data_IF_632459490566
#
_entry.id   IF_632459490566
#
_cell.length_a   1.000
_cell.length_b   1.000
_cell.length_c   1.000
_cell.angle_alpha   90.00
_cell.angle_beta   90.00
_cell.angle_gamma   90.00
#
_symmetry.space_group_name_H-M   'P 1'
#
loop_
_entity.id
_entity.type
_entity.pdbx_description
1 polymer ?
#
# COMPACT_ATOMS: atom_id res chain seq x y z
N UNK A 1 -8.10 -30.31 4.07
CA UNK A 1 -7.51 -29.57 6.03
C UNK A 1 -6.80 -30.73 6.13
N UNK A 2 -6.67 -31.88 5.36
CA UNK A 2 -6.12 -33.40 5.88
C UNK A 2 -4.95 -33.23 5.72
N UNK A 3 -4.16 -33.62 7.21
CA UNK A 3 -3.04 -33.81 7.14
C UNK A 3 -2.53 -35.12 6.05
N UNK A 4 -1.00 -34.58 5.29
CA UNK A 4 -0.60 -35.59 4.53
C UNK A 4 0.88 -36.02 4.82
N UNK A 5 1.56 -36.92 4.67
CA UNK A 5 2.93 -37.61 4.75
C UNK A 5 3.35 -37.47 3.43
N UNK A 6 4.89 -37.41 3.64
CA UNK A 6 5.43 -37.63 2.47
C UNK A 6 5.49 -39.54 1.87
N UNK A 7 5.18 -39.75 0.36
CA UNK A 7 4.69 -40.98 0.23
C UNK A 7 3.51 -41.48 0.39
N UNK A 8 2.77 -40.59 0.85
CA UNK A 8 1.24 -40.72 0.99
C UNK A 8 0.29 -40.99 -0.21
N UNK A 9 -0.44 -41.85 -0.69
CA UNK A 9 -1.24 -42.54 -1.89
C UNK A 9 -2.17 -40.99 -1.82
N UNK A 10 -2.29 -40.60 -2.97
CA UNK A 10 -3.27 -38.98 -2.89
C UNK A 10 -4.91 -39.64 -4.43
N UNK A 11 -3.75 -40.29 -4.97
CA UNK A 11 -5.23 -40.24 -6.09
C UNK A 11 -4.33 -41.42 -7.24
N UNK A 12 -5.45 -41.99 -7.89
CA UNK A 12 -5.19 -43.00 -9.09
C UNK A 12 -5.51 -42.17 -10.08
N UNK A 13 -4.42 -42.21 -11.19
CA UNK A 13 -4.30 -41.66 -12.46
C UNK A 13 -4.42 -42.78 -13.63
N UNK A 14 -5.56 -43.16 -14.32
CA UNK A 14 -5.41 -43.50 -15.69
C UNK A 14 -4.62 -42.62 -16.69
N UNK A 15 -3.70 -43.36 -17.72
CA UNK A 15 -2.92 -42.88 -18.57
C UNK A 15 -2.83 -43.81 -19.74
N UNK A 16 -3.56 -44.11 -20.78
CA UNK A 16 -2.88 -44.77 -22.38
C UNK A 16 -1.53 -45.08 -22.33
N UNK A 17 -1.06 -43.73 -22.43
CA UNK A 17 0.20 -43.53 -22.95
C UNK A 17 1.17 -44.29 -21.77
N UNK A 18 1.09 -44.28 -20.54
CA UNK A 18 1.77 -45.38 -19.54
C UNK A 18 1.36 -46.50 -19.73
N UNK A 19 0.55 -47.12 -20.00
CA UNK A 19 0.53 -48.42 -20.20
C UNK A 19 0.94 -48.41 -21.37
N UNK A 20 1.05 -48.07 -22.65
CA UNK A 20 2.10 -48.62 -23.46
C UNK A 20 3.25 -48.36 -23.54
N UNK A 21 3.86 -47.75 -22.47
CA UNK A 21 5.65 -47.37 -22.29
C UNK A 21 5.74 -48.44 -21.44
N UNK A 22 5.15 -49.22 -20.62
CA UNK A 22 4.78 -49.98 -19.58
C UNK A 22 4.92 -51.67 -20.08
N UNK A 23 4.36 -51.34 -21.05
CA UNK A 23 4.24 -52.95 -21.94
C UNK A 23 5.73 -52.72 -22.95
N UNK A 24 5.92 -51.78 -23.86
CA UNK A 24 7.32 -51.25 -24.39
C UNK A 24 8.58 -51.87 -23.07
N UNK A 25 8.36 -51.30 -22.35
CA UNK A 25 9.77 -51.62 -21.35
C UNK A 25 9.60 -53.39 -21.18
N UNK A 26 8.58 -54.01 -20.74
CA UNK A 26 8.23 -55.50 -20.60
C UNK A 26 8.74 -56.40 -21.68
N UNK A 27 8.54 -55.73 -22.90
CA UNK A 27 8.82 -56.52 -24.46
C UNK A 27 10.38 -56.54 -24.34
N UNK A 28 11.17 -55.23 -24.14
CA UNK A 28 12.26 -54.57 -24.00
C UNK A 28 13.13 -55.45 -22.96
N UNK A 29 12.52 -55.58 -22.05
CA UNK A 29 13.04 -56.56 -20.56
C UNK A 29 13.12 -58.01 -21.13
N UNK A 30 12.13 -58.54 -21.76
CA UNK A 30 11.79 -59.70 -22.37
C UNK A 30 12.56 -60.30 -23.37
N UNK A 31 12.93 -59.11 -23.97
CA UNK A 31 14.40 -59.50 -25.32
C UNK A 31 15.71 -59.87 -24.94
N UNK A 32 15.61 -59.64 -23.48
CA UNK A 32 17.09 -59.97 -23.33
C UNK A 32 18.23 -58.68 -23.59
N UNK A 33 19.57 -59.89 -23.68
CA UNK A 33 20.67 -58.31 -23.36
C UNK A 33 20.62 -57.65 -24.65
N UNK A 34 20.30 -58.96 -25.83
CA UNK A 34 20.74 -58.22 -27.24
C UNK A 34 19.82 -56.79 -27.62
N UNK A 35 19.11 -56.63 -26.48
CA UNK A 35 18.29 -54.84 -26.48
C UNK A 35 18.53 -54.76 -25.46
N UNK A 36 19.46 -54.38 -24.82
CA UNK A 36 19.87 -53.59 -23.62
C UNK A 36 19.68 -52.34 -23.73
N UNK A 37 20.18 -51.39 -24.41
CA UNK A 37 19.89 -49.77 -24.99
C UNK A 37 18.71 -49.07 -25.33
N UNK A 38 17.41 -50.64 -25.83
CA UNK A 38 16.24 -50.27 -25.31
C UNK A 38 15.90 -50.55 -24.18
N UNK A 39 16.06 -51.39 -23.01
CA UNK A 39 15.91 -51.64 -21.94
C UNK A 39 16.54 -50.27 -20.99
N UNK A 40 17.43 -49.76 -21.21
CA UNK A 40 17.43 -48.32 -21.04
C UNK A 40 16.78 -47.37 -20.95
N UNK A 41 16.69 -46.75 -22.45
CA UNK A 41 15.59 -46.10 -23.00
C UNK A 41 14.31 -45.96 -22.27
N UNK A 42 13.77 -47.63 -22.43
CA UNK A 42 12.43 -47.46 -21.92
C UNK A 42 12.17 -47.44 -20.74
N UNK A 43 13.12 -47.59 -19.20
CA UNK A 43 13.55 -47.72 -18.30
C UNK A 43 13.52 -45.57 -17.71
N UNK A 44 14.61 -45.27 -18.57
CA UNK A 44 14.47 -43.58 -18.36
C UNK A 44 13.37 -42.97 -18.90
N UNK A 45 12.65 -43.38 -19.87
CA UNK A 45 11.78 -42.65 -20.48
C UNK A 45 10.35 -43.03 -19.35
N UNK A 46 9.83 -44.49 -18.55
CA UNK A 46 9.28 -44.16 -17.12
C UNK A 46 9.75 -43.49 -15.71
N UNK A 47 10.56 -43.20 -15.61
CA UNK A 47 11.35 -42.22 -14.58
C UNK A 47 11.44 -40.99 -15.23
N UNK A 48 11.47 -40.50 -16.54
CA UNK A 48 10.84 -39.51 -16.61
C UNK A 48 9.20 -38.89 -16.91
N UNK A 49 8.44 -39.68 -16.35
CA UNK A 49 7.22 -39.68 -16.41
C UNK A 49 6.75 -39.81 -14.39
N UNK A 50 8.05 -39.51 -13.73
CA UNK A 50 7.99 -39.44 -12.30
C UNK A 50 7.92 -40.98 -11.67
N UNK A 51 7.52 -42.24 -12.09
CA UNK A 51 7.50 -43.62 -11.74
C UNK A 51 8.43 -43.64 -10.86
N UNK A 52 8.62 -43.66 -9.79
CA UNK A 52 9.14 -44.44 -8.97
C UNK A 52 9.90 -45.82 -9.22
N UNK A 53 11.41 -45.34 -8.94
CA UNK A 53 12.35 -46.92 -8.72
C UNK A 53 11.72 -48.21 -8.50
N UNK A 54 10.91 -48.14 -7.36
CA UNK A 54 10.02 -49.09 -6.55
C UNK A 54 9.04 -49.70 -7.41
N UNK A 55 8.65 -48.89 -8.22
CA UNK A 55 7.48 -49.15 -9.07
C UNK A 55 7.80 -49.60 -10.50
N UNK A 56 9.23 -49.37 -10.44
CA UNK A 56 9.51 -50.01 -12.07
C UNK A 56 10.04 -51.20 -11.35
N UNK A 57 10.91 -51.25 -10.57
CA UNK A 57 11.48 -52.91 -10.16
C UNK A 57 9.94 -54.22 -9.87
N UNK A 58 9.15 -53.27 -9.55
CA UNK A 58 7.66 -54.43 -9.26
C UNK A 58 7.09 -54.45 -10.23
N UNK A 59 7.23 -54.08 -11.65
CA UNK A 59 7.11 -53.97 -12.82
C UNK A 59 7.81 -54.84 -13.15
N UNK A 60 8.79 -54.96 -13.66
CA UNK A 60 9.35 -55.90 -13.62
C UNK A 60 9.79 -57.36 -13.45
N UNK A 61 9.67 -57.64 -12.14
CA UNK A 61 9.49 -58.53 -11.31
C UNK A 61 8.32 -59.07 -11.47
N UNK A 62 7.07 -58.53 -11.65
CA UNK A 62 5.68 -58.99 -11.49
C UNK A 62 5.19 -59.61 -13.18
N UNK A 63 5.86 -58.73 -14.13
CA UNK A 63 5.15 -58.63 -15.39
C UNK A 63 4.35 -57.93 -15.68
N UNK A 64 3.31 -57.10 -14.51
CA UNK A 64 2.09 -57.09 -14.49
C UNK A 64 1.62 -55.16 -14.72
N UNK A 65 1.30 -54.79 -15.83
CA UNK A 65 0.96 -53.42 -16.98
C UNK A 65 -0.16 -53.56 -15.54
N UNK A 66 0.59 -51.97 -14.62
CA UNK A 66 -0.90 -51.21 -13.95
C UNK A 66 -1.37 -50.54 -15.11
N UNK A 67 -2.76 -50.47 -14.86
CA UNK A 67 -3.48 -49.19 -15.65
C UNK A 67 -3.68 -48.32 -15.34
N UNK A 68 -3.39 -47.52 -13.67
CA UNK A 68 -3.40 -46.37 -13.10
C UNK A 68 -2.20 -46.40 -12.45
N UNK A 69 -2.22 -44.92 -11.94
CA UNK A 69 -0.64 -44.95 -11.54
C UNK A 69 -1.07 -43.93 -10.12
N UNK A 70 -0.27 -44.68 -9.21
CA UNK A 70 -0.39 -43.73 -7.78
C UNK A 70 -0.09 -43.01 -7.44
N UNK A 71 -0.75 -41.12 -7.57
CA UNK A 71 0.33 -40.34 -7.15
C UNK A 71 0.44 -39.86 -5.64
N UNK A 72 1.54 -39.97 -5.39
CA UNK A 72 1.94 -39.40 -3.77
C UNK A 72 2.32 -38.30 -3.38
N UNK A 73 1.70 -37.78 -2.27
CA UNK A 73 2.40 -36.73 -1.74
C UNK A 73 3.91 -36.68 -1.87
N UNK A 74 4.45 -35.67 -2.16
CA UNK A 74 5.68 -34.79 -2.26
C UNK A 74 6.79 -35.44 -0.78
N UNK A 75 5.69 -34.60 -0.07
CA UNK A 75 5.73 -33.41 1.21
C UNK A 75 5.50 -33.79 2.22
N UNK A 76 5.37 -33.74 3.51
CA UNK A 76 4.73 -33.70 4.92
C UNK A 76 3.83 -32.04 4.71
N UNK A 77 2.97 -32.17 5.02
CA UNK A 77 1.86 -31.02 5.18
C UNK A 77 0.38 -31.30 5.30
N UNK A 78 -0.39 -30.31 4.96
CA UNK A 78 -1.93 -30.28 5.31
C UNK A 78 -2.47 -29.83 3.97
N UNK A 79 -3.46 -30.56 3.05
CA UNK A 79 -4.17 -30.37 2.13
C UNK A 79 -4.69 -29.38 2.24
N UNK A 80 -4.37 -28.03 1.59
CA UNK A 80 -5.18 -26.38 1.64
C UNK A 80 -5.95 -26.40 0.66
N UNK A 81 -6.09 -26.84 -0.68
CA UNK A 81 -6.81 -27.36 -1.74
C UNK A 81 -6.76 -28.66 -2.42
N UNK A 82 -7.91 -29.05 -2.95
CA UNK A 82 -8.17 -30.53 -3.83
C UNK A 82 -9.01 -29.89 -4.91
N UNK A 83 -8.44 -29.74 -6.03
CA UNK A 83 -9.33 -29.55 -7.19
C UNK A 83 -9.65 -30.46 -7.96
N UNK A 84 -9.20 -31.74 -7.96
CA UNK A 84 -9.79 -33.01 -8.60
C UNK A 84 -10.56 -33.73 -7.83
N UNK A 85 -12.00 -34.49 -8.33
CA UNK A 85 -12.49 -35.37 -7.88
C UNK A 85 -12.54 -36.53 -9.01
N UNK A 86 -13.13 -37.69 -8.58
CA UNK A 86 -13.32 -38.79 -9.02
C UNK A 86 -14.00 -38.57 -10.25
N UNK A 87 -13.27 -38.88 -11.69
CA UNK A 87 -14.19 -39.25 -12.51
C UNK A 87 -13.30 -38.21 -13.58
N UNK A 88 -12.62 -37.36 -13.07
CA UNK A 88 -11.84 -36.22 -14.04
C UNK A 88 -11.26 -36.78 -14.55
N UNK A 89 -11.14 -35.68 -15.98
CA UNK A 89 -10.27 -36.08 -17.23
C UNK A 89 -9.61 -34.88 -16.75
N UNK A 90 -7.82 -35.48 -16.74
CA UNK A 90 -6.84 -34.64 -16.43
C UNK A 90 -6.08 -34.27 -17.25
N UNK A 91 -5.51 -32.95 -17.58
CA UNK A 91 -4.38 -32.25 -18.32
C UNK A 91 -3.07 -32.39 -18.00
N UNK A 92 -2.15 -32.16 -18.55
CA UNK A 92 -0.93 -32.36 -18.30
C UNK A 92 -0.71 -30.19 -17.75
N UNK A 93 -0.01 -30.16 -16.43
CA UNK A 93 -0.37 -28.93 -16.17
C UNK A 93 -1.47 -28.91 -15.34
N UNK A 94 -2.12 -29.30 -15.27
CA UNK A 94 -3.19 -29.49 -14.27
C UNK A 94 -2.70 -29.17 -12.86
N UNK A 95 -3.31 -28.22 -12.06
CA UNK A 95 -3.10 -28.52 -10.53
C UNK A 95 -4.12 -29.59 -9.38
N UNK A 96 -3.47 -30.58 -8.98
CA UNK A 96 -4.59 -31.37 -8.27
C UNK A 96 -4.44 -31.02 -7.30
N UNK A 97 -3.78 -30.61 -6.39
CA UNK A 97 -3.59 -31.34 -4.72
C UNK A 97 -2.53 -29.63 -4.36
N UNK A 98 -2.85 -29.06 -3.30
CA UNK A 98 -1.78 -28.26 -2.60
C UNK A 98 -1.96 -28.53 -1.21
N UNK A 99 -0.58 -28.82 -0.98
CA UNK A 99 -0.30 -28.96 -0.15
C UNK A 99 1.22 -27.93 0.74
N UNK A 100 0.82 -27.41 2.09
CA UNK A 100 1.24 -26.97 2.80
C UNK A 100 1.88 -26.88 4.17
N UNK A 101 3.19 -27.25 4.57
CA UNK A 101 3.41 -27.08 5.77
C UNK A 101 3.06 -25.79 6.31
N UNK A 102 2.17 -25.67 7.74
CA UNK A 102 1.64 -24.92 8.04
C UNK A 102 2.06 -24.67 9.75
N UNK A 103 3.23 -25.38 9.83
CA UNK A 103 4.06 -25.65 10.87
C UNK A 103 4.49 -23.89 11.42
N UNK A 104 4.75 -23.20 10.63
CA UNK A 104 5.35 -21.90 10.64
C UNK A 104 4.30 -20.96 9.59
N UNK A 105 3.30 -19.83 9.88
CA UNK A 105 2.63 -19.27 9.25
C UNK A 105 2.85 -17.58 9.27
N UNK A 106 3.01 -17.17 7.88
CA UNK A 106 3.00 -15.61 8.43
C UNK A 106 2.06 -14.91 8.43
N UNK A 107 2.04 -13.75 9.10
CA UNK A 107 0.96 -13.01 9.00
C UNK A 107 1.57 -11.58 8.27
N UNK A 108 0.87 -11.18 6.90
CA UNK A 108 0.92 -9.97 6.20
C UNK A 108 0.41 -9.16 6.79
N UNK A 109 1.41 -8.15 6.87
CA UNK A 109 0.32 -6.47 6.79
C UNK A 109 0.99 -5.55 6.12
N UNK A 110 0.09 -4.70 5.55
CA UNK A 110 0.32 -3.38 5.06
C UNK A 110 0.45 -1.83 5.65
N UNK A 111 1.65 -1.48 5.15
CA UNK A 111 1.95 -0.47 6.04
C UNK A 111 1.85 0.78 5.13
N UNK A 112 1.05 2.38 5.52
CA UNK A 112 1.47 3.26 4.59
C UNK A 112 2.83 3.85 4.30
N UNK A 113 2.90 4.67 3.35
CA UNK A 113 4.20 4.91 2.95
C UNK A 113 4.76 6.15 3.83
N UNK A 114 3.93 7.10 4.31
CA UNK A 114 4.26 7.67 5.50
C UNK A 114 4.61 7.14 6.95
N UNK A 115 4.14 5.67 7.11
CA UNK A 115 4.73 5.31 8.42
C UNK A 115 5.88 4.42 8.32
N UNK A 116 6.42 4.18 7.42
CA UNK A 116 7.70 3.13 6.66
C UNK A 116 8.58 3.76 7.40
N UNK A 117 8.80 4.73 7.76
CA UNK A 117 10.06 5.22 8.45
C UNK A 117 10.37 4.40 10.11
N UNK A 118 8.77 4.58 10.18
CA UNK A 118 9.25 3.45 11.78
C UNK A 118 8.99 2.07 12.29
N UNK A 119 9.01 1.75 11.00
CA UNK A 119 9.16 -0.07 10.42
C UNK A 119 10.39 -0.64 10.23
N UNK A 120 11.10 -1.30 10.86
CA UNK A 120 12.34 -2.07 10.37
C UNK A 120 12.54 -3.92 10.50
N UNK A 121 13.46 -3.94 9.76
CA UNK A 121 13.41 -5.41 10.18
C UNK A 121 13.90 -5.85 11.81
N UNK A 122 13.62 -7.04 11.95
CA UNK A 122 13.55 -7.68 13.54
C UNK A 122 13.37 -6.59 14.42
N UNK A 123 12.31 -6.00 14.40
CA UNK A 123 11.26 -5.46 14.65
C UNK A 123 10.29 -5.97 15.98
N UNK A 124 9.68 -5.85 16.99
CA UNK A 124 8.81 -6.93 17.79
C UNK A 124 7.60 -5.96 17.32
N UNK A 125 6.31 -6.54 16.87
CA UNK A 125 5.45 -6.33 16.64
C UNK A 125 4.34 -7.27 17.62
N UNK A 126 3.20 -6.83 18.15
CA UNK A 126 1.69 -7.42 18.88
C UNK A 126 1.04 -7.69 17.73
N UNK A 127 0.50 -8.99 17.39
CA UNK A 127 -0.58 -9.39 16.73
C UNK A 127 -1.89 -10.04 17.44
N UNK A 128 -2.71 -9.90 17.24
CA UNK A 128 -3.49 -9.96 17.87
C UNK A 128 -5.06 -10.57 16.68
N UNK A 129 -5.65 -11.34 16.84
CA UNK A 129 -6.26 -12.52 16.53
C UNK A 129 -7.60 -12.18 17.32
N UNK A 130 -8.89 -11.21 16.49
CA UNK A 130 -9.54 -11.32 18.37
C UNK A 130 -10.74 -11.78 17.27
N UNK A 131 -11.03 -12.72 16.40
CA UNK A 131 -11.96 -13.90 16.25
C UNK A 131 -11.59 -15.09 16.50
N UNK A 132 -10.68 -14.97 17.52
CA UNK A 132 -9.69 -16.65 17.65
C UNK A 132 -9.64 -16.57 19.05
N UNK A 133 -10.10 -16.87 20.29
CA UNK A 133 -10.20 -16.87 21.44
C UNK A 133 -9.21 -15.11 21.78
N UNK A 134 -9.19 -14.24 21.46
CA UNK A 134 -8.44 -12.98 21.46
C UNK A 134 -6.71 -13.06 21.69
N UNK A 135 -6.47 -14.06 20.96
CA UNK A 135 -4.91 -14.64 20.85
C UNK A 135 -4.06 -13.59 20.96
N UNK A 136 -3.44 -13.33 21.74
CA UNK A 136 -2.25 -12.27 21.30
C UNK A 136 -0.74 -12.89 21.55
N UNK A 137 0.06 -12.82 20.25
CA UNK A 137 1.21 -13.45 20.42
C UNK A 137 2.05 -12.47 19.43
N UNK A 138 3.15 -12.09 20.25
CA UNK A 138 4.56 -11.13 19.95
C UNK A 138 5.47 -11.98 18.46
N UNK A 139 5.28 -11.20 17.44
CA UNK A 139 6.14 -12.12 15.99
C UNK A 139 7.27 -11.08 16.50
N UNK A 140 8.11 -11.00 14.97
CA UNK A 140 8.94 -9.89 14.69
C UNK A 140 9.01 -10.31 13.09
N UNK A 141 9.10 -8.96 12.75
CA UNK A 141 9.21 -8.55 11.08
C UNK A 141 10.37 -9.35 10.79
N UNK A 142 9.98 -10.04 9.93
CA UNK A 142 10.88 -10.51 9.38
C UNK A 142 11.04 -10.33 7.65
N UNK A 143 10.47 -9.83 6.65
CA UNK A 143 10.43 -9.01 5.93
C UNK A 143 9.79 -7.63 5.53
N UNK A 144 10.52 -6.81 4.91
CA UNK A 144 10.11 -5.38 4.63
C UNK A 144 9.81 -5.20 3.04
N UNK A 145 8.68 -5.11 2.73
CA UNK A 145 9.15 -4.70 1.02
C UNK A 145 9.70 -3.92 0.37
N UNK A 146 10.30 -4.11 -0.52
CA UNK A 146 11.27 -2.48 -1.24
C UNK A 146 10.18 -1.77 -2.08
N UNK A 147 8.90 -2.43 -2.36
CA UNK A 147 8.10 -1.98 -3.05
C UNK A 147 6.92 -1.58 -2.68
N UNK A 148 6.20 -0.47 -2.81
CA UNK A 148 4.90 -0.05 -2.58
C UNK A 148 3.91 -0.45 -3.80
N UNK A 149 2.68 -0.92 -3.05
CA UNK A 149 1.35 -1.29 -3.66
C UNK A 149 1.20 -0.64 -4.79
N UNK A 150 -0.06 -0.68 -5.35
CA UNK A 150 -1.29 -0.02 -6.10
C UNK A 150 -2.05 1.40 -5.32
N UNK A 151 -2.68 0.75 -4.16
CA UNK A 151 -2.73 1.82 -2.78
C UNK A 151 -1.95 2.12 -1.67
N UNK A 152 -0.56 2.39 -2.62
CA UNK A 152 0.68 3.26 -1.70
C UNK A 152 0.88 2.75 -0.07
N UNK A 153 0.68 1.21 -0.14
CA UNK A 153 1.23 0.86 0.76
C UNK A 153 2.52 -0.36 0.46
N UNK A 154 2.97 -0.39 1.65
CA UNK A 154 4.40 -1.30 1.76
C UNK A 154 3.53 -2.70 2.88
N UNK A 155 4.28 -3.71 1.96
CA UNK A 155 3.99 -5.10 2.41
C UNK A 155 5.20 -5.26 3.41
N UNK A 156 4.77 -5.69 4.86
CA UNK A 156 5.39 -6.28 5.85
C UNK A 156 5.49 -7.87 6.22
N UNK A 157 5.98 -8.86 6.55
CA UNK A 157 5.87 -10.23 6.34
C UNK A 157 6.36 -10.15 8.44
N UNK A 158 4.86 -11.12 9.30
CA UNK A 158 6.16 -11.65 10.58
C UNK A 158 5.72 -12.99 10.48
N UNK A 159 7.10 -13.46 10.68
CA UNK A 159 6.79 -15.39 11.07
C UNK A 159 6.45 -15.45 12.66
N UNK A 160 5.16 -16.43 12.40
CA UNK A 160 4.46 -16.77 13.47
C UNK A 160 4.97 -19.10 13.52
N UNK A 161 5.32 -18.83 14.83
CA UNK A 161 5.16 -20.39 15.07
C UNK A 161 3.68 -21.05 15.25
N UNK A 162 3.22 -21.69 14.12
CA UNK A 162 2.18 -22.56 14.63
C UNK A 162 2.02 -23.66 14.69
N UNK A 163 3.36 -24.39 16.01
CA UNK A 163 2.90 -25.79 16.07
C UNK A 163 2.25 -26.74 16.50
N UNK A 164 0.92 -25.90 17.08
CA UNK A 164 0.01 -26.94 17.51
C UNK A 164 -1.31 -26.50 15.88
N UNK A 165 -0.99 -25.89 15.06
CA UNK A 165 -1.88 -25.74 13.85
C UNK A 165 -3.09 -25.02 13.94
N UNK A 166 -3.47 -23.99 15.37
CA UNK A 166 -4.19 -23.32 15.40
C UNK A 166 -4.53 -22.33 14.30
N UNK A 167 -3.31 -21.62 14.19
CA UNK A 167 -3.93 -20.29 13.09
C UNK A 167 -3.70 -20.97 11.72
N UNK A 168 -4.69 -20.77 10.92
CA UNK A 168 -5.32 -20.87 9.89
C UNK A 168 -4.72 -20.40 8.48
N UNK A 169 -4.55 -20.07 7.53
CA UNK A 169 -4.65 -19.38 6.29
C UNK A 169 -5.34 -18.71 6.01
N UNK A 170 -5.55 -17.08 5.56
CA UNK A 170 -6.14 -16.15 5.41
C UNK A 170 -7.35 -16.06 6.49
N UNK A 171 -6.83 -16.16 7.58
CA UNK A 171 -7.43 -15.27 8.97
C UNK A 171 -7.12 -13.66 8.79
N UNK A 172 -7.89 -13.21 9.55
CA UNK A 172 -7.64 -11.98 10.19
C UNK A 172 -7.20 -11.61 11.09
N UNK A 173 -6.16 -10.88 10.81
CA UNK A 173 -5.09 -10.67 12.36
C UNK A 173 -4.67 -8.75 12.46
N UNK A 174 -4.66 -8.66 13.51
CA UNK A 174 -4.16 -6.88 13.66
C UNK A 174 -2.91 -7.17 14.28
N UNK A 175 -2.45 -5.71 13.15
CA UNK A 175 -0.54 -6.01 13.54
C UNK A 175 -0.71 -4.65 14.49
N UNK A 176 0.58 -4.24 15.85
CA UNK A 176 0.53 -3.37 16.25
C UNK A 176 1.97 -3.13 15.96
N UNK A 177 2.81 -2.00 15.74
CA UNK A 177 3.97 -2.03 16.05
C UNK A 177 4.36 -0.82 16.68
N UNK A 178 4.98 -0.84 18.25
CA UNK A 178 5.21 0.13 18.57
C UNK A 178 7.07 0.66 18.26
N UNK A 179 6.93 1.72 18.15
CA UNK A 179 8.29 2.61 17.29
C UNK A 179 8.71 3.65 18.35
N UNK A 180 9.79 3.99 19.19
CA UNK A 180 10.52 5.10 19.58
C UNK A 180 10.77 6.15 18.56
N UNK A 181 10.16 7.12 18.87
CA UNK A 181 10.58 8.50 17.69
C UNK A 181 11.48 8.54 18.68
N UNK A 182 13.04 9.41 17.73
CA UNK A 182 14.09 9.61 18.55
C UNK A 182 14.10 11.76 18.76
N UNK A 183 13.83 11.76 20.35
CA UNK A 183 14.12 13.12 20.67
C UNK A 183 12.95 13.22 21.88
N UNK A 184 12.86 14.44 22.27
CA UNK A 184 11.57 14.68 23.29
C UNK A 184 10.87 15.57 22.63
N UNK A 185 9.60 15.54 22.27
CA UNK A 185 8.22 15.87 21.31
C UNK A 185 7.67 16.29 22.30
N UNK A 186 7.17 17.57 22.30
CA UNK A 186 5.51 18.11 22.43
C UNK A 186 4.56 16.89 22.25
N UNK A 187 4.03 16.30 22.92
CA UNK A 187 2.44 15.64 22.81
C UNK A 187 1.32 16.33 23.28
N UNK A 188 -0.12 16.36 22.60
CA UNK A 188 -0.98 16.84 23.25
C UNK A 188 -2.16 15.50 23.13
N UNK A 189 -2.82 15.82 23.98
CA UNK A 189 -4.20 14.32 23.80
C UNK A 189 -4.49 14.69 22.29
N UNK A 190 -4.69 13.50 21.26
CA UNK A 190 -5.55 14.19 19.81
C UNK A 190 -7.00 14.37 20.46
N UNK A 191 -7.38 14.06 20.99
CA UNK A 191 -8.92 14.71 21.36
C UNK A 191 -8.60 16.45 21.77
N UNK A 192 -8.03 17.13 21.85
CA UNK A 192 -7.25 18.79 21.68
C UNK A 192 -7.00 19.26 20.05
N UNK A 193 -7.23 17.97 18.79
CA UNK A 193 -6.89 18.43 17.60
C UNK A 193 -7.85 18.49 17.13
N UNK A 194 -8.35 19.70 16.35
CA UNK A 194 -9.61 19.58 15.34
C UNK A 194 -9.05 19.62 14.05
N UNK A 195 -9.53 19.00 13.54
CA UNK A 195 -8.96 19.04 11.81
C UNK A 195 -10.24 19.72 10.92
N UNK A 196 -10.17 20.87 10.45
CA UNK A 196 -11.06 21.47 9.50
C UNK A 196 -10.70 20.75 8.18
N UNK A 197 -10.49 19.67 7.92
CA UNK A 197 -9.83 19.15 6.51
C UNK A 197 -8.82 19.79 5.97
N UNK A 198 -8.80 21.60 6.08
CA UNK A 198 -7.76 22.54 5.11
C UNK A 198 -6.24 22.30 6.22
N UNK A 199 -6.70 22.25 7.68
CA UNK A 199 -5.52 22.97 8.46
C UNK A 199 -6.02 22.32 10.04
N UNK A 200 -5.43 21.77 10.62
CA UNK A 200 -5.18 21.50 12.33
C UNK A 200 -5.30 22.36 13.37
N UNK A 201 -5.83 22.74 13.91
CA UNK A 201 -6.24 23.52 15.35
C UNK A 201 -6.12 23.34 16.67
N UNK A 202 -5.46 23.69 17.24
CA UNK A 202 -5.80 23.44 18.94
C UNK A 202 -6.20 24.98 19.41
N UNK A 203 -7.05 25.01 20.81
CA UNK A 203 -7.26 26.15 21.42
C UNK A 203 -6.43 26.11 22.69
N UNK A 204 -5.74 27.27 22.38
CA UNK A 204 -4.72 27.54 23.94
C UNK A 204 -5.69 28.54 24.78
N UNK A 205 -5.35 28.22 26.13
CA UNK A 205 -5.77 28.67 27.06
C UNK A 205 -5.17 30.33 27.45
N UNK A 206 -5.43 31.09 26.76
CA UNK A 206 -4.20 32.51 27.18
C UNK A 206 -4.95 33.32 28.36
N UNK A 207 -5.69 32.88 29.07
CA UNK A 207 -6.11 33.80 30.25
C UNK A 207 -7.41 33.17 30.88
N UNK A 208 -8.22 33.67 32.05
CA UNK A 208 -9.45 33.53 32.82
C UNK A 208 -10.16 33.79 31.57
N UNK A 209 -11.21 32.24 31.41
CA UNK A 209 -11.89 32.07 29.86
C UNK A 209 -11.47 32.76 29.13
N UNK A 210 -10.25 32.95 28.05
CA UNK A 210 -10.07 33.23 27.00
C UNK A 210 -9.13 32.12 26.44
N UNK A 211 -10.27 31.57 25.48
CA UNK A 211 -9.29 30.90 24.27
C UNK A 211 -9.15 31.61 22.81
N UNK A 212 -7.49 30.79 22.77
CA UNK A 212 -7.02 31.23 21.03
C UNK A 212 -6.53 30.12 20.31
N UNK A 213 -8.06 30.26 18.79
CA UNK A 213 -7.69 28.81 18.30
C UNK A 213 -5.85 29.40 17.57
N UNK A 214 -5.15 28.15 17.32
CA UNK A 214 -3.99 28.34 16.99
C UNK A 214 -3.64 27.26 15.46
N UNK A 215 -3.17 27.63 14.74
CA UNK A 215 -2.53 26.48 13.65
C UNK A 215 -1.22 25.61 14.14
N UNK A 216 -1.83 24.21 14.45
CA UNK A 216 -0.80 23.27 14.54
C UNK A 216 -0.25 22.15 13.42
N UNK A 217 1.15 22.30 13.28
CA UNK A 217 1.56 20.99 12.77
C UNK A 217 2.10 19.58 13.40
N UNK A 218 1.48 18.75 13.24
CA UNK A 218 1.22 17.29 13.82
C UNK A 218 2.18 16.58 13.30
N UNK A 219 2.84 15.39 14.40
CA UNK A 219 3.43 14.39 13.38
C UNK A 219 2.57 13.22 14.04
N UNK A 220 3.71 11.92 14.10
CA UNK A 220 3.06 10.54 14.58
C UNK A 220 2.17 10.35 15.58
N UNK A 221 1.44 9.87 15.84
CA UNK A 221 0.67 9.24 17.11
C UNK A 221 1.48 8.65 17.83
N UNK A 222 1.65 9.38 19.27
CA UNK A 222 2.02 8.29 19.87
C UNK A 222 1.24 7.15 21.08
N UNK A 223 1.97 7.17 22.05
CA UNK A 223 0.85 6.32 23.31
C UNK A 223 0.01 6.99 23.74
N UNK A 224 -1.19 5.83 24.18
CA UNK A 224 -2.02 6.74 24.83
C UNK A 224 -2.86 7.84 24.23
N UNK A 225 -3.15 7.66 22.78
CA UNK A 225 -3.81 8.69 21.98
C UNK A 225 -3.23 9.94 21.87
N UNK A 226 -1.75 9.80 22.34
CA UNK A 226 -1.70 11.65 22.08
C UNK A 226 -1.01 11.57 20.43
N UNK A 227 -0.67 12.60 19.94
CA UNK A 227 -0.33 13.63 19.04
C UNK A 227 0.76 14.00 19.21
N UNK A 228 2.02 13.88 18.57
CA UNK A 228 3.36 15.20 18.40
C UNK A 228 2.48 16.40 17.77
N UNK A 229 3.15 17.36 18.43
CA UNK A 229 3.17 18.14 17.63
C UNK A 229 4.80 18.76 17.02
N UNK A 230 4.83 19.14 16.06
CA UNK A 230 5.98 19.60 14.84
C UNK A 230 6.47 21.31 15.51
N UNK A 231 4.91 22.02 15.80
CA UNK A 231 4.92 23.56 15.26
C UNK A 231 3.40 24.02 15.93
N UNK A 232 3.70 24.90 16.34
CA UNK A 232 2.16 25.61 16.25
C UNK A 232 1.99 25.73 18.47
N UNK A 233 3.00 25.09 18.76
CA UNK A 233 2.86 25.29 20.13
C UNK A 233 3.78 25.13 20.72
N UNK A 234 3.64 25.52 22.21
CA UNK A 234 5.12 25.61 23.26
C UNK A 234 4.89 24.73 24.55
N UNK A 235 6.11 24.26 25.29
CA UNK A 235 5.93 23.97 26.55
C UNK A 235 4.94 24.07 27.86
N UNK A 236 4.07 23.83 28.06
CA UNK A 236 3.49 24.06 29.51
C UNK A 236 2.42 25.38 28.86
N UNK A 237 1.82 25.05 27.84
CA UNK A 237 0.66 25.87 27.57
C UNK A 237 -0.29 24.97 27.55
N UNK A 238 -1.66 25.47 27.98
CA UNK A 238 -3.28 24.80 28.17
C UNK A 238 -3.69 24.78 27.17
N UNK A 239 -3.67 23.03 26.70
CA UNK A 239 -4.84 23.05 25.30
C UNK A 239 -6.40 22.50 26.14
N UNK A 240 -7.17 22.58 24.99
CA UNK A 240 -8.85 22.74 25.27
C UNK A 240 -8.81 21.22 25.16
N UNK A 241 -9.59 20.24 25.93
CA UNK A 241 -9.51 18.53 25.37
C UNK A 241 -10.69 18.40 25.30
N UNK A 242 -11.95 19.20 25.62
CA UNK A 242 -13.43 18.90 25.76
C UNK A 242 -13.71 19.93 25.14
N UNK A 243 -14.97 20.11 24.52
CA UNK A 243 -16.47 21.42 24.16
C UNK A 243 -15.56 22.51 23.09
N UNK A 244 -14.42 21.70 22.32
CA UNK A 244 -13.95 22.45 21.41
C UNK A 244 -14.63 22.96 19.80
N UNK A 245 -16.09 21.95 19.72
CA UNK A 245 -16.77 22.29 18.51
C UNK A 245 -17.50 23.60 19.13
N UNK A 246 -18.17 23.51 20.46
CA UNK A 246 -18.55 24.81 20.60
C UNK A 246 -17.98 26.04 20.69
N UNK A 247 -16.50 25.64 21.00
CA UNK A 247 -15.44 26.99 20.96
C UNK A 247 -15.12 27.34 19.30
N UNK A 248 -15.69 26.58 18.89
CA UNK A 248 -15.18 26.56 16.88
C UNK A 248 -16.60 27.05 16.31
N UNK A 249 -17.94 26.65 16.84
CA UNK A 249 -18.74 27.75 16.47
C UNK A 249 -19.06 28.82 16.62
N UNK A 250 -18.58 29.24 18.70
CA UNK A 250 -18.92 30.71 18.49
C UNK A 250 -17.89 31.63 18.24
N UNK A 251 -16.47 31.05 17.41
CA UNK A 251 -15.63 31.84 17.49
C UNK A 251 -15.78 32.42 15.64
N UNK A 252 -16.39 31.61 15.19
CA UNK A 252 -16.87 32.08 13.62
C UNK A 252 -17.75 32.66 13.38
N UNK A 253 -18.70 32.56 15.04
CA UNK A 253 -20.35 33.54 15.01
C UNK A 253 -19.75 34.88 15.23
N UNK A 254 -18.31 35.22 15.96
CA UNK A 254 -17.79 35.91 16.96
C UNK A 254 -17.47 37.06 15.52
N UNK A 255 -16.50 36.10 14.86
CA UNK A 255 -15.78 36.51 13.35
C UNK A 255 -17.11 37.07 12.62
N UNK A 256 -17.70 36.67 12.31
CA UNK A 256 -18.77 36.89 11.41
C UNK A 256 -19.64 38.08 11.66
N UNK A 257 -19.85 38.00 13.11
CA UNK A 257 -20.63 39.32 13.62
C UNK A 257 -19.81 40.54 13.53
N UNK A 258 -18.32 40.21 13.77
CA UNK A 258 -17.49 41.45 13.64
C UNK A 258 -17.40 42.19 12.21
N UNK A 259 -17.33 41.28 11.39
CA UNK A 259 -17.76 41.43 10.25
C UNK A 259 -18.47 42.69 9.80
N UNK A 260 -19.83 41.65 10.26
CA UNK A 260 -21.00 42.33 9.74
C UNK A 260 -21.27 43.79 10.05
N UNK A 261 -20.36 44.29 11.14
CA UNK A 261 -20.72 45.39 11.88
C UNK A 261 -19.43 46.47 11.26
N UNK A 262 -19.12 46.13 10.28
CA UNK A 262 -18.10 47.22 9.61
C UNK A 262 -18.79 48.04 8.10
N UNK A 263 -19.89 47.13 7.84
CA UNK A 263 -20.34 47.65 6.77
C UNK A 263 -21.90 48.49 7.08
N UNK A 264 -21.47 50.10 7.59
CA UNK A 264 -22.62 50.63 8.21
C UNK A 264 -22.28 51.85 8.12
N UNK A 265 -22.47 52.98 7.50
CA UNK A 265 -22.26 53.65 7.07
C UNK A 265 -22.92 54.34 5.30
N UNK A 266 -23.87 54.69 4.61
CA UNK A 266 -23.97 56.08 4.65
C UNK A 266 -25.12 56.04 3.20
N UNK A 267 -25.92 56.99 3.60
CA UNK A 267 -27.42 57.28 2.96
C UNK A 267 -27.95 56.14 1.60
N UNK A 268 -29.66 56.59 1.15
CA UNK A 268 -30.74 56.98 2.07
C UNK A 268 -32.17 56.72 0.78
N UNK A 269 -32.86 56.17 1.23
CA UNK A 269 -34.46 56.52 0.41
C UNK A 269 -34.69 55.72 -0.60
N UNK A 270 -35.72 55.22 -0.60
CA UNK A 270 -37.08 55.46 -0.35
C UNK A 270 -38.23 54.58 -0.63
N UNK A 271 -38.80 54.40 0.09
CA UNK A 271 -40.30 53.63 0.05
C UNK A 271 -40.70 52.24 -1.06
N UNK A 272 -41.12 51.40 -0.47
CA UNK A 272 -42.59 51.12 -0.83
C UNK A 272 -42.37 49.55 -0.29
N UNK A 273 -43.96 49.39 0.27
CA UNK A 273 -44.94 48.38 1.27
C UNK A 273 -45.36 47.82 0.61
N UNK A 274 -45.32 46.69 0.51
CA UNK A 274 -46.23 45.49 -0.13
C UNK A 274 -45.77 44.06 0.39
N UNK A 275 -47.52 43.34 1.08
CA UNK A 275 -48.24 42.35 1.25
C UNK A 275 -47.87 41.17 0.71
N UNK A 276 -48.19 39.93 1.34
CA UNK A 276 -48.01 38.52 1.54
C UNK A 276 -48.73 37.63 0.66
N UNK A 277 -48.48 36.97 -0.27
CA UNK A 277 -49.16 35.60 -0.55
C UNK A 277 -48.25 34.43 -1.28
N UNK A 278 -48.41 33.60 -0.73
CA UNK A 278 -48.12 32.20 -1.21
C UNK A 278 -47.56 31.93 -2.61
N UNK A 279 -46.69 31.50 -3.56
CA UNK A 279 -46.29 29.97 -3.14
C UNK A 279 -45.17 29.00 -3.75
N UNK A 280 -44.71 28.25 -3.64
CA UNK A 280 -43.89 27.57 -4.74
C UNK A 280 -41.98 26.80 -4.41
N UNK A 281 -42.30 25.57 -3.88
CA UNK A 281 -41.01 25.06 -3.44
C UNK A 281 -40.42 25.02 -5.34
N UNK A 282 -39.08 25.50 -5.23
CA UNK A 282 -38.46 25.63 -6.55
C UNK A 282 -37.18 24.70 -6.12
N UNK A 283 -37.10 23.88 -6.75
CA UNK A 283 -35.45 23.28 -6.75
C UNK A 283 -33.70 24.12 -6.57
N UNK A 284 -33.31 23.80 -5.65
CA UNK A 284 -32.38 23.82 -6.14
C UNK A 284 -31.69 23.81 -7.19
N UNK A 285 -30.53 24.62 -8.01
CA UNK A 285 -29.72 24.59 -9.10
C UNK A 285 -28.64 23.54 -9.26
N UNK A 286 -28.84 22.26 -10.28
CA UNK A 286 -27.44 21.85 -10.49
C UNK A 286 -26.79 22.51 -10.95
N UNK A 287 -25.10 22.27 -10.58
CA UNK A 287 -24.01 23.18 -10.82
C UNK A 287 -23.78 22.60 -12.35
N UNK A 288 -23.30 23.77 -13.23
CA UNK A 288 -22.94 23.52 -14.33
C UNK A 288 -21.77 23.26 -14.55
N UNK A 289 -21.49 21.81 -15.23
CA UNK A 289 -19.78 21.59 -15.43
C UNK A 289 -19.19 22.69 -15.88
N UNK A 290 -19.16 23.57 -16.71
CA UNK A 290 -18.09 24.57 -17.58
C UNK A 290 -17.77 25.87 -16.26
N UNK A 291 -18.14 26.27 -15.63
CA UNK A 291 -18.19 27.22 -15.06
C UNK A 291 -16.90 27.16 -13.63
N UNK A 292 -15.69 26.40 -13.79
CA UNK A 292 -14.64 26.88 -13.09
C UNK A 292 -14.45 27.52 -13.23
N UNK A 293 -13.85 28.33 -13.34
CA UNK A 293 -12.84 30.07 -13.73
C UNK A 293 -11.80 30.23 -12.21
N UNK A 294 -10.68 29.36 -12.64
CA UNK A 294 -9.91 29.73 -11.40
C UNK A 294 -9.76 31.18 -11.48
N UNK A 295 -9.73 31.39 -9.79
CA UNK A 295 -9.46 33.16 -9.34
C UNK A 295 -9.62 32.53 -7.68
N UNK A 296 -7.79 32.15 -8.08
CA UNK A 296 -7.21 32.09 -6.80
C UNK A 296 -5.61 31.65 -6.90
N UNK A 297 -4.78 32.35 -6.95
CA UNK A 297 -3.58 31.89 -7.51
C UNK A 297 -3.22 31.20 -5.95
N UNK A 298 -2.33 30.37 -6.08
CA UNK A 298 -1.48 29.76 -4.50
C UNK A 298 -0.78 30.96 -4.44
N UNK A 299 -0.95 31.30 -3.05
CA UNK A 299 -0.38 31.76 -2.04
C UNK A 299 1.49 31.38 -1.71
N UNK A 300 1.82 30.76 -2.69
CA UNK A 300 2.85 29.87 -2.54
C UNK A 300 4.59 31.18 -3.14
N UNK A 301 5.52 30.52 -2.84
CA UNK A 301 6.27 31.81 -3.17
C UNK A 301 7.39 30.87 -2.59
N UNK A 302 8.42 30.83 -3.63
CA UNK A 302 10.12 30.05 -3.80
C UNK A 302 11.26 30.97 -3.87
N UNK A 303 12.30 30.11 -3.26
CA UNK A 303 13.77 30.97 -4.02
C UNK A 303 13.85 31.32 -5.65
N UNK A 304 14.47 32.31 -5.98
CA UNK A 304 14.85 32.20 -7.38
C UNK A 304 15.83 31.94 -7.51
N UNK A 305 16.74 31.75 -6.67
CA UNK A 305 18.38 30.55 -6.56
C UNK A 305 17.79 29.35 -6.67
N UNK A 306 18.27 28.58 -8.19
CA UNK A 306 18.18 27.13 -8.30
C UNK A 306 18.95 26.28 -7.51
N UNK A 307 19.65 26.92 -6.61
CA UNK A 307 20.54 25.80 -5.41
C UNK A 307 19.64 26.09 -4.21
N UNK A 308 18.86 26.85 -3.88
CA UNK A 308 17.67 26.68 -3.19
C UNK A 308 16.09 26.69 -3.62
N UNK A 309 15.72 26.50 -4.50
CA UNK A 309 14.20 26.28 -5.23
C UNK A 309 13.65 25.43 -4.09
N UNK A 310 13.86 24.86 -3.27
CA UNK A 310 13.42 23.69 -2.53
C UNK A 310 12.50 24.59 -1.32
N UNK A 311 13.27 25.71 -0.74
CA UNK A 311 12.49 26.48 0.21
C UNK A 311 11.33 27.12 -0.59
N UNK A 312 10.21 26.67 0.21
CA UNK A 312 8.89 26.99 -0.18
C UNK A 312 8.38 27.48 1.23
N UNK A 313 7.47 28.57 0.68
CA UNK A 313 6.95 28.97 1.89
C UNK A 313 5.50 29.86 1.47
N UNK A 314 4.27 29.78 2.41
CA UNK A 314 3.38 30.15 2.34
C UNK A 314 3.48 32.15 2.35
N UNK A 315 3.29 33.21 1.90
CA UNK A 315 3.13 34.28 1.82
C UNK A 315 4.56 34.98 1.32
N UNK A 316 4.50 36.10 1.37
CA UNK A 316 5.78 37.06 0.59
C UNK A 316 6.85 36.95 2.31
N UNK A 317 8.16 36.77 1.85
CA UNK A 317 8.74 36.52 2.57
C UNK A 317 10.54 36.32 2.06
N UNK A 318 11.44 36.02 2.99
CA UNK A 318 13.16 35.83 2.09
C UNK A 318 13.30 34.77 2.73
N UNK A 319 13.78 34.75 1.89
CA UNK A 319 14.93 32.84 1.77
C UNK A 319 15.96 32.81 2.71
N UNK A 320 15.54 31.70 3.74
CA UNK A 320 16.27 31.33 4.77
C UNK A 320 17.71 31.03 4.83
N UNK A 321 17.99 30.44 3.60
CA UNK A 321 19.72 30.02 3.33
C UNK A 321 20.64 31.22 2.58
N UNK A 322 19.68 31.97 1.66
CA UNK A 322 20.37 33.59 0.93
C UNK A 322 19.95 34.79 1.35
N UNK A 323 18.87 34.60 1.78
CA UNK A 323 18.16 36.09 2.46
C UNK A 323 17.70 37.06 1.49
N UNK A 324 17.57 36.47 0.11
CA UNK A 324 16.92 37.01 -0.88
C UNK A 324 15.20 36.72 -0.97
N UNK A 325 14.74 37.84 -1.48
CA UNK A 325 13.12 37.98 -1.30
C UNK A 325 12.53 36.80 -2.31
N UNK A 326 11.42 35.79 -1.64
CA UNK A 326 10.66 34.76 -2.39
C UNK A 326 9.83 35.01 -3.12
N UNK A 327 9.82 34.47 -4.37
CA UNK A 327 8.81 34.68 -5.76
C UNK A 327 7.85 34.16 -6.23
N UNK A 328 6.73 34.50 -5.90
CA UNK A 328 5.08 33.98 -6.19
C UNK A 328 5.36 32.48 -7.37
N UNK A 329 4.83 31.68 -7.00
CA UNK A 329 5.06 30.32 -7.60
C UNK A 329 3.69 30.20 -8.47
N UNK A 330 3.58 30.22 -9.25
CA UNK A 330 2.68 30.34 -10.37
C UNK A 330 2.35 28.78 -11.58
N UNK A 331 1.26 28.84 -11.24
CA UNK A 331 0.50 27.36 -11.84
C UNK A 331 1.14 27.29 -13.32
N UNK A 332 1.49 28.12 -14.22
CA UNK A 332 1.79 28.57 -15.50
C UNK A 332 3.31 28.90 -15.41
N UNK A 333 4.27 28.43 -14.41
CA UNK A 333 6.03 28.06 -14.49
C UNK A 333 6.01 27.01 -14.95
N UNK A 334 5.98 26.83 -16.24
CA UNK A 334 6.02 25.56 -16.93
C UNK A 334 7.38 25.70 -17.53
N UNK A 335 8.10 24.81 -16.60
CA UNK A 335 9.48 25.00 -16.48
C UNK A 335 10.06 24.67 -18.04
N UNK A 336 10.80 25.75 -18.59
CA UNK A 336 11.05 24.97 -20.17
C UNK A 336 12.05 23.72 -20.02
N UNK A 337 12.16 23.15 -19.89
CA UNK A 337 12.95 21.87 -19.76
C UNK A 337 13.29 21.51 -21.02
N UNK A 338 14.82 21.41 -20.94
CA UNK A 338 15.70 20.91 -22.38
C UNK A 338 16.27 20.15 -21.65
N UNK A 339 15.93 18.83 -22.92
CA UNK A 339 17.12 17.53 -22.68
C UNK A 339 17.58 17.21 -24.18
N UNK A 340 18.79 16.30 -23.67
CA UNK A 340 19.61 16.31 -24.67
C UNK A 340 18.86 15.20 -25.67
N UNK A 341 18.81 15.46 -26.98
CA UNK A 341 18.54 14.75 -28.45
C UNK A 341 19.31 13.34 -28.41
N UNK A 342 19.95 13.08 -27.70
CA UNK A 342 20.94 11.93 -27.08
C UNK A 342 20.21 11.07 -25.76
N UNK A 343 19.53 9.98 -26.04
CA UNK A 343 18.80 9.41 -25.16
C UNK A 343 19.66 8.63 -23.93
N UNK A 344 20.98 8.70 -24.52
CA UNK A 344 22.04 8.13 -23.71
C UNK A 344 22.58 8.95 -22.68
N UNK A 345 22.69 10.34 -23.15
CA UNK A 345 23.17 11.04 -22.17
C UNK A 345 22.37 11.49 -20.90
N UNK A 346 20.70 11.11 -21.05
CA UNK A 346 19.73 11.35 -19.81
C UNK A 346 20.28 12.91 -19.41
N UNK A 347 20.60 14.09 -19.67
CA UNK A 347 20.44 15.33 -19.36
C UNK A 347 19.18 15.88 -19.83
N UNK A 348 18.81 16.70 -18.55
CA UNK A 348 17.67 17.92 -18.46
C UNK A 348 18.48 18.78 -17.73
N UNK A 349 18.17 20.24 -18.15
CA UNK A 349 17.94 21.55 -17.41
C UNK A 349 16.99 22.39 -17.39
N UNK A 350 17.20 23.61 -16.94
CA UNK A 350 16.37 24.27 -16.74
C UNK A 350 16.17 25.91 -17.90
N UNK A 351 17.48 25.66 -18.05
CA UNK A 351 18.12 26.81 -19.44
C UNK A 351 18.45 26.38 -20.67
N UNK A 352 18.34 26.69 -21.57
CA UNK A 352 18.58 26.22 -23.18
C UNK A 352 20.68 26.73 -23.35
N UNK A 353 20.73 25.38 -23.54
CA UNK A 353 22.50 25.55 -23.49
C UNK A 353 23.15 24.24 -24.18
N UNK A 354 24.31 23.82 -24.33
CA UNK A 354 24.94 22.57 -25.07
C UNK A 354 24.67 21.72 -23.91
N UNK A 355 24.30 20.07 -24.26
CA UNK A 355 25.09 19.20 -23.21
C UNK A 355 26.14 19.43 -22.42
N UNK A 356 26.94 18.95 -21.00
CA UNK A 356 28.10 19.12 -20.77
C UNK A 356 28.95 17.85 -21.18
N UNK A 357 27.80 16.73 -21.44
CA UNK A 357 28.15 15.22 -21.62
C UNK A 357 28.83 15.06 -23.33
N UNK A 358 27.59 15.44 -23.95
CA UNK A 358 28.01 15.25 -25.61
C UNK A 358 28.14 16.67 -26.24
N UNK A 359 27.98 17.89 -25.72
CA UNK A 359 28.81 19.31 -26.43
C UNK A 359 27.07 19.54 -27.60
N UNK A 360 26.21 18.59 -27.63
CA UNK A 360 25.04 18.90 -28.47
C UNK A 360 23.79 20.02 -27.71
N UNK A 361 23.43 20.83 -28.93
CA UNK A 361 22.17 21.62 -28.28
C UNK A 361 21.26 21.50 -27.66
N UNK A 362 21.03 21.11 -26.24
CA UNK A 362 19.69 20.91 -26.07
C UNK A 362 18.62 21.11 -26.69
N UNK A 363 17.67 20.63 -26.46
CA UNK A 363 16.32 21.07 -27.46
C UNK A 363 15.00 20.93 -26.37
N UNK A 364 13.99 21.14 -26.08
CA UNK A 364 13.07 21.80 -25.43
C UNK A 364 11.84 20.75 -25.41
N UNK A 365 11.91 20.28 -24.55
CA UNK A 365 10.82 19.09 -24.16
C UNK A 365 9.64 19.31 -24.14
N UNK A 366 8.64 18.82 -25.82
CA UNK A 366 7.06 18.93 -25.16
C UNK A 366 6.88 17.29 -25.34
N UNK A 367 5.89 17.83 -24.02
CA UNK A 367 4.73 16.25 -23.61
C UNK A 367 3.80 16.05 -24.95
N UNK A 368 3.95 15.09 -25.51
CA UNK A 368 2.96 14.78 -26.37
C UNK A 368 1.39 14.74 -25.52
N UNK A 369 0.56 15.11 -26.26
CA UNK A 369 -0.37 15.06 -25.96
C UNK A 369 -1.53 14.20 -26.54
N UNK A 370 -1.75 12.85 -25.47
CA UNK A 370 -1.88 11.40 -25.87
C UNK A 370 -3.63 11.79 -27.23
N UNK A 371 -2.92 10.89 -28.05
CA UNK A 371 -4.47 10.81 -29.11
C UNK A 371 -5.18 10.01 -28.45
N UNK A 372 -5.95 10.21 -28.40
CA UNK A 372 -7.54 9.19 -28.02
C UNK A 372 -7.22 8.26 -29.02
N UNK A 373 -7.05 7.08 -29.18
CA UNK A 373 -7.65 5.90 -29.70
C UNK A 373 -7.53 4.61 -28.98
#
# INVERSE_FOLDING_TARGET
GERVYKGQPLLELYSPDLVAAQREYLIAVESGEAVANLVEASRHRLTNWDISEDQIERLESSGKITRTMTIISPANGIVISKKVSEGDYLKPGAKLYEISDLSTVWVVAHVYEQDVPFVYMDQKAGVLLPNTDNIKITATISYVSPFLDTHGQVEIRLDINNSDYRLMPEMYAEVSITSQLKGDQLVIPRSAVINSGVRKLAYVVSGDDVYEPRVIVTGAVGDDDNIAVLSGLSENELVVTSGQFLLDSESRLSEALAEGYQTGHDHGNTHETHDASHEQVSKLPEPDPDEFVATGGHNIYTCPMPEHYYVIQYGEGNCSECGMKLVPLNETDNWQVYVCPMTECRVTQDHKGECPVCAMNLVRYQPEKNHDQ
#
